data_IF_353002734198
#
_entry.id   IF_353002734198
#
_cell.length_a   1.000
_cell.length_b   1.000
_cell.length_c   1.000
_cell.angle_alpha   90.00
_cell.angle_beta   90.00
_cell.angle_gamma   90.00
#
_symmetry.space_group_name_H-M   'P 1'
#
loop_
_entity.id
_entity.type
_entity.pdbx_description
1 polymer ?
#
# COMPACT_ATOMS: atom_id res chain seq x y z
N UNK A 1 -5.36 14.52 13.76
CA UNK A 1 -6.13 14.52 12.41
C UNK A 1 -7.54 13.48 12.80
N UNK A 2 -7.52 13.11 13.68
CA UNK A 2 -8.28 12.14 14.91
C UNK A 2 -9.49 13.15 15.15
N UNK A 3 -9.09 14.43 16.21
CA UNK A 3 -9.79 15.81 16.19
C UNK A 3 -10.67 16.35 15.27
N UNK A 4 -10.55 16.04 14.41
CA UNK A 4 -11.41 16.83 13.00
C UNK A 4 -12.81 16.06 12.60
N UNK A 5 -12.59 15.05 12.60
CA UNK A 5 -13.17 13.50 12.51
C UNK A 5 -14.46 13.73 14.09
N UNK A 6 -13.67 13.95 15.17
CA UNK A 6 -14.42 14.06 16.42
C UNK A 6 -15.52 15.29 16.41
N UNK A 7 -14.76 16.40 15.48
CA UNK A 7 -15.95 17.69 15.37
C UNK A 7 -16.73 17.35 14.04
N UNK A 8 -16.76 17.12 13.38
CA UNK A 8 -17.57 16.29 11.78
C UNK A 8 -18.58 15.66 12.85
N UNK A 9 -18.27 14.68 13.52
CA UNK A 9 -19.10 13.77 14.14
C UNK A 9 -19.69 14.64 15.53
N UNK A 10 -19.58 15.49 15.97
CA UNK A 10 -20.59 16.04 17.12
C UNK A 10 -21.10 17.35 16.22
N UNK A 11 -21.27 17.49 15.07
CA UNK A 11 -21.83 18.61 14.06
C UNK A 11 -22.93 17.89 13.75
N UNK A 12 -22.84 16.51 13.04
CA UNK A 12 -23.46 15.41 12.49
C UNK A 12 -24.57 15.14 13.70
N UNK A 13 -23.74 14.66 14.67
CA UNK A 13 -24.42 14.13 15.84
C UNK A 13 -25.11 15.25 16.81
N UNK A 14 -25.24 16.80 16.63
CA UNK A 14 -26.46 17.60 17.20
C UNK A 14 -27.07 17.90 16.06
N UNK A 15 -26.88 17.41 14.74
CA UNK A 15 -27.88 17.15 13.69
C UNK A 15 -28.87 16.47 13.97
N UNK A 16 -28.53 15.26 14.87
CA UNK A 16 -29.06 13.85 14.96
C UNK A 16 -30.18 14.26 16.66
N UNK A 17 -29.39 15.24 17.65
CA UNK A 17 -30.01 15.72 18.94
C UNK A 17 -31.22 16.52 18.57
N UNK A 18 -31.46 17.26 17.42
CA UNK A 18 -32.23 17.84 17.04
C UNK A 18 -33.58 17.57 16.72
N UNK A 19 -33.11 16.27 15.56
CA UNK A 19 -34.54 15.44 15.44
C UNK A 19 -34.78 14.36 16.42
N UNK A 20 -34.27 14.29 17.60
CA UNK A 20 -34.44 13.15 18.65
C UNK A 20 -36.01 13.28 19.70
N UNK A 21 -36.42 14.58 19.56
CA UNK A 21 -37.85 14.72 20.14
C UNK A 21 -38.94 14.02 19.04
N UNK A 22 -39.07 12.66 18.95
CA UNK A 22 -40.24 11.87 18.89
C UNK A 22 -40.12 10.72 18.25
N UNK A 23 -39.83 9.59 19.40
CA UNK A 23 -40.34 8.22 18.95
C UNK A 23 -40.55 7.93 20.32
N UNK A 24 -41.50 7.34 21.22
CA UNK A 24 -41.81 5.94 20.82
C UNK A 24 -43.00 5.77 21.16
N UNK A 25 -44.09 4.38 21.10
CA UNK A 25 -43.55 3.23 21.53
C UNK A 25 -44.04 2.12 20.31
N UNK A 26 -43.85 0.83 20.47
CA UNK A 26 -44.15 -0.42 19.58
C UNK A 26 -45.39 -1.02 19.15
N UNK A 27 -45.33 -2.14 18.33
CA UNK A 27 -46.07 -2.84 17.66
C UNK A 27 -46.95 -3.91 18.96
N UNK A 28 -48.29 -3.68 18.60
CA UNK A 28 -48.97 -4.94 18.72
C UNK A 28 -50.00 -5.52 17.75
N UNK A 29 -49.77 -6.66 17.48
CA UNK A 29 -50.96 -7.90 17.34
C UNK A 29 -51.74 -7.34 16.01
N UNK A 30 -52.50 -8.91 14.82
CA UNK A 30 -53.12 -8.91 14.75
C UNK A 30 -54.88 -8.79 14.92
N UNK A 31 -55.95 -8.29 14.49
CA UNK A 31 -57.44 -8.48 13.83
C UNK A 31 -58.04 -8.11 12.89
N UNK A 32 -58.42 -9.04 12.14
CA UNK A 32 -58.90 -9.29 11.08
C UNK A 32 -60.39 -8.58 11.38
N UNK A 33 -60.41 -7.10 11.20
CA UNK A 33 -61.42 -6.35 11.54
C UNK A 33 -62.44 -6.39 10.97
N UNK A 34 -63.64 -7.55 10.89
CA UNK A 34 -65.17 -7.30 10.31
C UNK A 34 -65.60 -5.78 10.28
N UNK A 35 -66.14 -5.01 8.69
CA UNK A 35 -66.16 -3.92 8.13
C UNK A 35 -67.48 -3.80 9.58
N UNK A 36 -66.89 -2.90 9.98
CA UNK A 36 -67.74 -2.05 10.87
C UNK A 36 -68.42 -0.92 10.77
N UNK A 37 -67.81 -0.18 10.06
CA UNK A 37 -67.91 0.98 9.46
C UNK A 37 -68.36 1.25 7.74
N UNK A 38 -68.84 1.48 7.86
CA UNK A 38 -69.50 1.70 6.26
C UNK A 38 -68.48 3.33 4.95
N UNK A 39 -67.82 3.97 5.66
CA UNK A 39 -67.13 4.85 5.31
C UNK A 39 -65.92 5.31 5.80
N UNK A 40 -65.01 5.43 4.64
CA UNK A 40 -63.60 5.80 5.34
C UNK A 40 -63.52 7.04 6.30
N UNK A 41 -62.83 6.67 6.96
CA UNK A 41 -62.82 7.90 8.11
C UNK A 41 -61.74 9.43 7.22
N UNK A 42 -62.37 10.51 8.16
CA UNK A 42 -62.08 11.79 7.25
C UNK A 42 -60.67 12.30 7.22
N UNK A 43 -59.77 11.50 8.19
CA UNK A 43 -58.68 11.90 8.21
C UNK A 43 -57.76 11.04 6.53
N UNK A 44 -58.38 10.12 6.66
CA UNK A 44 -57.56 8.85 5.46
C UNK A 44 -57.31 10.40 3.96
N UNK A 45 -58.74 10.73 4.24
CA UNK A 45 -58.86 11.47 2.63
C UNK A 45 -58.25 12.71 2.91
N UNK A 46 -57.73 13.30 4.48
CA UNK A 46 -56.45 14.27 4.34
C UNK A 46 -55.22 13.53 3.26
N UNK A 47 -54.99 12.67 4.51
CA UNK A 47 -53.98 11.87 4.20
C UNK A 47 -52.89 11.94 2.64
N UNK A 48 -54.71 11.47 2.09
CA UNK A 48 -54.20 11.61 0.68
C UNK A 48 -53.93 12.55 -0.09
N UNK A 49 -54.37 13.92 -0.16
CA UNK A 49 -54.22 15.29 -0.44
C UNK A 49 -52.93 15.29 -0.03
N UNK A 50 -52.67 15.35 0.85
CA UNK A 50 -51.17 15.55 1.43
C UNK A 50 -50.11 14.95 1.16
N UNK A 51 -50.49 13.46 0.27
CA UNK A 51 -49.62 12.69 0.02
C UNK A 51 -48.97 11.72 1.76
N UNK A 52 -49.49 11.68 2.51
CA UNK A 52 -48.39 11.42 3.56
C UNK A 52 -49.27 9.90 4.28
N UNK A 53 -50.10 9.15 2.98
CA UNK A 53 -50.38 7.60 3.55
C UNK A 53 -49.61 6.30 3.82
N UNK A 54 -49.70 5.64 4.76
CA UNK A 54 -48.21 4.95 4.52
C UNK A 54 -48.74 4.04 3.71
N UNK A 55 -48.02 3.27 3.14
CA UNK A 55 -47.85 1.94 2.54
C UNK A 55 -49.27 0.70 2.51
N UNK A 56 -49.76 0.72 4.65
CA UNK A 56 -50.49 -0.08 4.45
C UNK A 56 -51.84 0.43 4.49
N UNK A 57 -51.94 1.53 4.59
CA UNK A 57 -53.54 2.61 4.14
C UNK A 57 -53.65 2.74 2.59
N UNK A 58 -53.06 3.12 1.72
CA UNK A 58 -52.60 3.26 0.49
C UNK A 58 -52.98 1.87 -0.03
N UNK A 59 -52.45 0.84 -0.08
CA UNK A 59 -53.39 -0.52 -0.28
C UNK A 59 -54.22 -1.12 0.28
N UNK A 60 -55.13 -0.30 1.03
CA UNK A 60 -56.77 -0.54 1.28
C UNK A 60 -57.52 0.43 0.74
N UNK A 61 -57.24 1.36 -0.11
CA UNK A 61 -57.77 2.33 -0.90
C UNK A 61 -58.27 2.15 -2.24
N UNK A 62 -59.21 2.04 -2.70
CA UNK A 62 -59.33 1.45 -4.04
C UNK A 62 -58.24 3.07 -4.80
N UNK A 63 -57.73 2.78 -6.20
CA UNK A 63 -57.45 3.47 -7.01
C UNK A 63 -57.79 4.79 -7.66
N UNK A 64 -59.40 4.78 -7.49
CA UNK A 64 -60.26 5.70 -8.39
C UNK A 64 -60.97 6.29 -6.81
N UNK A 65 -61.17 5.74 -5.37
CA UNK A 65 -61.11 6.45 -4.57
C UNK A 65 -60.13 7.23 -3.99
N UNK A 66 -58.92 7.08 -4.27
CA UNK A 66 -57.83 7.99 -4.21
C UNK A 66 -57.11 9.12 -4.61
N UNK A 67 -57.98 8.67 -6.19
CA UNK A 67 -57.83 9.89 -7.51
C UNK A 67 -59.15 11.05 -7.36
N UNK A 68 -60.20 10.52 -6.34
CA UNK A 68 -61.49 11.36 -5.84
C UNK A 68 -60.89 12.33 -4.87
N UNK A 69 -60.08 11.37 -3.95
CA UNK A 69 -60.24 12.10 -2.81
C UNK A 69 -58.80 12.88 -2.99
N UNK A 70 -57.85 13.04 -3.85
CA UNK A 70 -56.71 14.31 -4.52
C UNK A 70 -57.31 15.17 -4.78
N UNK A 71 -58.93 15.41 -5.66
CA UNK A 71 -59.33 16.42 -6.53
C UNK A 71 -60.70 17.16 -5.51
N UNK A 72 -60.73 16.30 -4.18
CA UNK A 72 -62.32 16.68 -3.58
C UNK A 72 -62.13 18.19 -2.62
N UNK A 73 -62.90 18.72 -2.63
CA UNK A 73 -62.83 20.25 -1.78
C UNK A 73 -63.31 19.77 -0.38
N UNK A 74 -62.24 20.08 0.26
CA UNK A 74 -62.23 19.76 1.67
C UNK A 74 -62.92 20.99 2.98
N UNK A 75 -63.16 22.03 2.34
CA UNK A 75 -63.97 23.50 2.64
C UNK A 75 -65.41 22.94 3.15
N UNK A 76 -66.04 22.18 2.47
CA UNK A 76 -67.57 21.30 2.49
C UNK A 76 -67.80 20.60 3.36
N UNK A 77 -66.61 19.75 3.93
CA UNK A 77 -66.56 17.97 4.68
C UNK A 77 -67.09 18.98 6.13
N UNK A 78 -68.56 18.01 6.91
CA UNK A 78 -68.68 18.81 8.22
C UNK A 78 -67.62 17.60 9.15
N UNK A 79 -67.23 18.37 10.82
CA UNK A 79 -66.08 18.01 11.26
C UNK A 79 -64.75 18.17 10.95
N UNK A 80 -64.37 18.74 9.73
CA UNK A 80 -63.05 19.68 9.70
C UNK A 80 -62.55 20.51 10.68
N UNK A 81 -62.11 20.55 11.72
CA UNK A 81 -61.62 21.73 12.82
C UNK A 81 -59.90 21.67 12.25
N UNK A 82 -59.62 23.08 12.46
CA UNK A 82 -58.22 23.23 12.58
C UNK A 82 -57.26 22.35 13.61
N UNK A 83 -58.47 21.94 14.82
CA UNK A 83 -57.04 21.35 15.57
C UNK A 83 -57.31 19.93 15.09
N UNK A 84 -57.08 19.64 14.07
CA UNK A 84 -57.29 17.57 13.71
C UNK A 84 -55.47 17.85 13.83
N UNK A 85 -55.12 16.37 14.32
CA UNK A 85 -54.00 16.19 14.39
C UNK A 85 -53.12 15.41 12.63
N UNK A 86 -53.61 15.86 11.75
CA UNK A 86 -52.99 16.04 10.67
C UNK A 86 -52.60 17.66 10.00
N UNK A 87 -53.43 18.20 10.48
CA UNK A 87 -52.79 19.93 10.26
C UNK A 87 -51.72 20.28 11.13
N UNK A 88 -51.85 19.82 12.50
CA UNK A 88 -50.91 19.56 13.62
C UNK A 88 -49.54 20.04 12.85
N UNK A 89 -48.97 18.78 11.88
CA UNK A 89 -48.02 18.57 11.13
C UNK A 89 -47.29 19.46 10.30
N UNK A 90 -48.86 19.74 9.56
CA UNK A 90 -48.44 20.74 8.37
C UNK A 90 -48.58 22.23 8.63
N UNK A 91 -48.74 22.35 9.72
CA UNK A 91 -48.71 23.65 10.16
C UNK A 91 -47.19 24.06 10.99
N UNK A 92 -46.57 22.61 11.02
CA UNK A 92 -45.15 22.33 12.06
C UNK A 92 -44.33 22.78 10.35
N UNK A 93 -45.05 21.94 9.57
CA UNK A 93 -43.87 22.42 7.86
C UNK A 93 -44.01 23.44 7.34
N UNK A 94 -44.68 24.37 7.75
CA UNK A 94 -45.72 25.32 7.13
C UNK A 94 -44.56 26.64 7.78
N UNK A 95 -44.87 26.45 9.56
CA UNK A 95 -43.72 27.37 10.69
C UNK A 95 -42.15 26.92 10.69
N UNK A 96 -42.14 25.79 10.44
CA UNK A 96 -41.14 25.79 9.71
C UNK A 96 -39.88 26.22 8.08
N UNK A 97 -40.90 26.10 7.56
CA UNK A 97 -40.64 27.08 6.01
C UNK A 97 -40.58 28.40 6.56
N UNK A 98 -41.74 28.99 7.06
CA UNK A 98 -41.82 30.49 7.08
C UNK A 98 -40.77 31.17 8.26
N UNK A 99 -40.47 30.45 9.11
CA UNK A 99 -39.45 30.63 10.01
C UNK A 99 -38.08 31.15 9.83
N UNK A 100 -37.87 32.38 9.46
CA UNK A 100 -36.84 33.38 9.38
C UNK A 100 -35.74 32.76 9.86
N UNK A 101 -35.83 32.30 10.95
CA UNK A 101 -34.77 31.76 11.87
C UNK A 101 -34.12 30.51 11.54
N UNK A 102 -35.13 29.75 11.04
CA UNK A 102 -35.02 28.39 10.34
C UNK A 102 -34.01 28.73 9.26
N UNK A 103 -34.31 29.34 8.60
CA UNK A 103 -33.92 29.61 6.78
C UNK A 103 -32.47 29.74 6.43
N UNK A 104 -32.50 31.29 7.75
CA UNK A 104 -31.08 31.36 8.19
C UNK A 104 -29.87 30.52 8.54
N UNK A 105 -30.30 29.67 10.04
CA UNK A 105 -29.58 28.77 10.42
C UNK A 105 -29.57 27.33 9.33
N UNK A 106 -29.88 26.96 8.68
CA UNK A 106 -29.37 26.48 7.91
C UNK A 106 -28.85 26.88 6.85
N UNK A 107 -29.50 28.01 6.59
CA UNK A 107 -28.60 29.00 5.10
C UNK A 107 -26.46 28.89 5.72
N UNK A 108 -26.55 29.25 6.90
CA UNK A 108 -25.40 29.37 7.60
C UNK A 108 -24.57 27.85 8.16
N UNK A 109 -25.68 27.28 7.97
CA UNK A 109 -24.88 25.59 8.00
C UNK A 109 -24.71 24.97 6.66
N UNK A 110 -25.51 25.55 5.47
CA UNK A 110 -24.68 25.33 4.15
C UNK A 110 -23.37 25.81 3.92
N UNK A 111 -23.44 27.01 4.11
CA UNK A 111 -22.03 27.90 3.88
C UNK A 111 -20.80 27.40 4.79
N UNK A 112 -21.29 27.07 5.92
CA UNK A 112 -20.39 26.38 6.63
C UNK A 112 -19.67 24.76 5.87
N UNK A 113 -20.84 24.19 5.73
CA UNK A 113 -20.56 22.46 4.85
C UNK A 113 -19.94 22.61 3.45
N UNK A 114 -20.29 23.93 2.41
CA UNK A 114 -19.67 24.38 1.61
C UNK A 114 -18.20 24.77 1.73
N UNK A 115 -17.95 25.19 2.46
CA UNK A 115 -16.31 25.21 2.75
C UNK A 115 -15.32 24.33 3.53
N UNK A 116 -16.23 23.35 3.81
CA UNK A 116 -15.47 21.94 4.64
C UNK A 116 -15.91 21.59 3.37
N UNK A 117 -16.66 21.10 2.44
CA UNK A 117 -16.59 20.75 0.76
C UNK A 117 -15.50 21.01 0.65
N UNK A 118 -14.81 22.38 -0.31
CA UNK A 118 -13.77 22.98 -0.62
C UNK A 118 -12.84 22.62 -0.17
N UNK A 119 -11.98 22.90 1.11
CA UNK A 119 -11.40 22.10 1.75
C UNK A 119 -11.24 20.79 1.18
N UNK A 120 -12.16 19.78 1.06
CA UNK A 120 -11.75 18.28 1.15
C UNK A 120 -11.73 18.11 -0.26
N UNK A 121 -11.42 18.94 -1.13
CA UNK A 121 -10.88 19.12 -2.87
C UNK A 121 -9.96 19.24 -3.12
N UNK A 122 -9.32 20.25 -2.19
CA UNK A 122 -7.81 20.46 -2.41
C UNK A 122 -6.94 19.38 -1.83
N UNK A 123 -7.44 18.61 -0.50
CA UNK A 123 -6.40 17.93 0.42
C UNK A 123 -5.67 16.77 -0.84
N UNK A 124 -4.51 16.37 -0.33
CA UNK A 124 -3.83 15.71 -0.97
C UNK A 124 -3.96 14.20 0.15
N UNK A 125 -4.41 13.09 -0.59
CA UNK A 125 -4.49 12.06 0.24
C UNK A 125 -6.16 11.81 0.58
N UNK A 126 -7.05 12.56 -0.28
CA UNK A 126 -8.18 12.06 -0.11
C UNK A 126 -9.13 10.85 0.04
N UNK A 127 -8.52 10.48 -1.27
CA UNK A 127 -8.80 8.78 -1.19
C UNK A 127 -8.44 7.73 0.08
N UNK A 128 -7.49 8.08 0.39
CA UNK A 128 -6.74 7.25 2.00
C UNK A 128 -7.88 7.35 3.01
N UNK A 129 -7.77 9.00 3.10
CA UNK A 129 -8.99 9.19 4.27
C UNK A 129 -10.18 8.28 4.14
N UNK A 130 -11.20 8.63 3.12
CA UNK A 130 -12.30 8.14 2.83
C UNK A 130 -12.15 6.55 2.64
N UNK A 131 -11.14 5.49 2.58
CA UNK A 131 -11.12 4.38 2.85
C UNK A 131 -10.98 3.70 4.35
N UNK A 132 -10.13 4.67 4.91
CA UNK A 132 -9.63 4.73 6.24
C UNK A 132 -11.64 4.51 7.11
N UNK A 133 -12.08 5.73 6.32
CA UNK A 133 -13.90 5.54 7.25
C UNK A 133 -14.31 5.05 6.70
N UNK A 134 -14.42 4.41 5.97
CA UNK A 134 -15.74 3.21 4.75
C UNK A 134 -16.74 2.83 5.72
N UNK A 135 -16.64 2.59 6.89
CA UNK A 135 -17.80 1.94 7.90
C UNK A 135 -18.26 2.94 8.44
N UNK A 136 -17.88 4.22 8.55
CA UNK A 136 -18.85 5.45 9.01
C UNK A 136 -19.48 6.04 7.97
N UNK A 137 -19.10 6.20 6.71
CA UNK A 137 -19.74 6.51 5.32
C UNK A 137 -20.86 5.57 5.32
N UNK A 138 -20.21 4.01 5.22
CA UNK A 138 -21.66 3.31 4.94
C UNK A 138 -22.92 3.53 5.91
N UNK A 139 -22.46 3.65 7.09
CA UNK A 139 -23.30 3.55 8.53
C UNK A 139 -23.82 4.99 7.92
N UNK A 140 -23.57 5.86 7.92
CA UNK A 140 -24.09 7.37 7.77
C UNK A 140 -24.91 7.03 6.30
N UNK A 141 -25.06 6.95 4.99
CA UNK A 141 -25.49 6.49 4.30
C UNK A 141 -27.09 5.76 4.42
N UNK A 142 -26.50 4.51 5.47
CA UNK A 142 -27.77 3.72 5.86
C UNK A 142 -28.84 4.64 6.52
N UNK A 143 -28.11 5.53 7.49
CA UNK A 143 -29.28 5.89 8.35
C UNK A 143 -29.95 7.24 7.36
N UNK A 144 -29.47 8.12 6.93
CA UNK A 144 -30.11 9.17 5.73
C UNK A 144 -30.53 8.44 4.39
N UNK A 145 -30.45 7.44 3.89
CA UNK A 145 -31.25 6.61 2.75
C UNK A 145 -32.88 7.01 2.69
N UNK A 146 -33.28 5.98 3.92
CA UNK A 146 -34.92 6.32 4.55
C UNK A 146 -35.67 7.80 4.21
N UNK A 147 -34.71 8.66 4.30
CA UNK A 147 -35.29 10.12 4.10
C UNK A 147 -35.58 10.92 2.54
N UNK A 148 -33.67 10.53 2.19
CA UNK A 148 -33.71 11.32 0.96
C UNK A 148 -33.26 10.37 -0.38
N UNK A 149 -33.61 9.18 -0.02
CA UNK A 149 -32.90 8.26 -0.88
C UNK A 149 -31.73 7.79 -1.07
N UNK A 150 -31.42 6.37 -1.52
CA UNK A 150 -29.59 6.05 -1.63
C UNK A 150 -28.77 7.35 -2.75
N UNK A 151 -29.10 7.48 -4.05
CA UNK A 151 -28.55 8.22 -4.99
C UNK A 151 -28.34 9.60 -4.16
N UNK A 152 -28.88 9.91 -3.12
CA UNK A 152 -29.25 11.47 -3.03
C UNK A 152 -28.48 11.20 -1.87
N UNK A 153 -28.23 10.20 -0.98
CA UNK A 153 -27.53 10.14 0.16
C UNK A 153 -25.83 9.72 -0.01
N UNK A 154 -25.90 8.64 -1.30
CA UNK A 154 -24.38 8.78 -1.84
C UNK A 154 -23.64 9.84 -2.67
N UNK A 155 -24.47 10.60 -3.22
CA UNK A 155 -24.12 12.12 -3.73
C UNK A 155 -23.41 13.26 -2.75
N UNK A 156 -24.21 13.24 -1.16
CA UNK A 156 -23.46 14.13 -0.22
C UNK A 156 -22.54 14.12 0.11
N UNK A 157 -22.35 12.04 0.18
CA UNK A 157 -20.64 12.19 0.56
C UNK A 157 -20.05 11.87 -0.34
N UNK A 158 -19.99 12.45 -1.86
CA UNK A 158 -19.25 12.25 -2.99
C UNK A 158 -18.66 10.58 -3.03
N UNK A 159 -19.63 10.07 -2.96
CA UNK A 159 -19.31 8.22 -3.13
C UNK A 159 -20.11 7.94 -4.22
N UNK A 160 -20.14 7.22 -4.79
CA UNK A 160 -20.91 6.17 -5.99
C UNK A 160 -21.86 5.43 -4.88
N UNK A 161 -23.06 5.04 -5.69
CA UNK A 161 -23.89 3.62 -5.03
C UNK A 161 -23.05 2.91 -5.48
N UNK A 162 -22.46 2.05 -6.30
CA UNK A 162 -21.81 1.15 -6.23
C UNK A 162 -20.63 0.44 -5.38
N UNK A 163 -19.84 2.03 -5.10
CA UNK A 163 -18.85 2.16 -4.10
C UNK A 163 -19.62 1.68 -2.54
N UNK A 164 -20.63 2.58 -2.44
CA UNK A 164 -21.33 2.11 -1.30
C UNK A 164 -21.40 0.72 -0.91
N UNK A 165 -22.76 -0.02 -1.85
CA UNK A 165 -22.96 -1.31 -1.63
C UNK A 165 -21.88 -2.61 -1.76
N UNK A 166 -20.48 -1.85 -2.59
CA UNK A 166 -19.58 -2.44 -2.34
C UNK A 166 -18.44 -2.56 -0.93
N UNK A 167 -18.65 -1.57 -0.44
CA UNK A 167 -18.54 -1.17 1.25
C UNK A 167 -19.67 -1.92 1.91
N UNK A 168 -20.88 -1.83 1.93
CA UNK A 168 -21.59 -2.78 2.43
C UNK A 168 -21.28 -3.97 2.34
N UNK A 169 -21.74 -4.64 1.45
CA UNK A 169 -21.16 -5.65 1.37
C UNK A 169 -19.90 -6.38 1.24
N UNK A 170 -19.00 -5.80 2.08
CA UNK A 170 -17.31 -6.42 2.18
C UNK A 170 -17.62 -7.24 3.20
N UNK A 171 -17.22 -8.78 2.45
CA UNK A 171 -17.46 -10.05 3.72
C UNK A 171 -16.12 -9.69 4.52
N UNK A 172 -15.28 -10.05 5.44
CA UNK A 172 -14.09 -9.95 6.31
C UNK A 172 -14.04 -11.39 6.80
N UNK A 173 -12.92 -12.14 5.74
CA UNK A 173 -12.36 -13.11 5.95
C UNK A 173 -11.21 -13.20 7.18
N UNK A 174 -11.54 -13.27 8.02
CA UNK A 174 -10.82 -13.74 9.28
C UNK A 174 -9.20 -14.58 9.26
N UNK A 175 -9.82 -15.61 8.34
CA UNK A 175 -8.47 -16.38 8.01
C UNK A 175 -7.38 -16.31 6.89
N UNK A 176 -8.10 -14.67 6.19
CA UNK A 176 -7.16 -14.55 5.36
C UNK A 176 -6.16 -13.37 5.82
N UNK A 177 -4.94 -13.10 5.20
CA UNK A 177 -3.94 -12.36 5.53
C UNK A 177 -4.79 -10.53 5.56
N UNK A 178 -5.38 -10.46 4.44
CA UNK A 178 -5.92 -8.91 3.67
C UNK A 178 -7.30 -8.74 4.50
N UNK A 179 -7.92 -9.97 5.14
CA UNK A 179 -9.21 -9.91 5.56
C UNK A 179 -9.96 -9.77 4.43
N UNK A 180 -9.60 -10.29 2.76
CA UNK A 180 -10.72 -10.75 1.98
C UNK A 180 -10.60 -11.67 1.77
N UNK A 181 -11.42 -12.35 1.19
CA UNK A 181 -12.12 -13.97 1.12
C UNK A 181 -11.57 -14.41 -0.28
N UNK A 182 -10.90 -15.49 -0.30
CA UNK A 182 -10.38 -15.94 -1.15
C UNK A 182 -11.24 -16.77 -2.25
N UNK A 183 -12.49 -16.86 -2.26
CA UNK A 183 -13.38 -17.21 -3.13
C UNK A 183 -14.09 -16.05 -3.87
N UNK A 184 -14.53 -14.92 -2.96
CA UNK A 184 -15.14 -13.62 -3.83
C UNK A 184 -13.69 -12.89 -4.84
N UNK A 185 -12.27 -13.03 -4.59
CA UNK A 185 -11.30 -12.65 -4.95
C UNK A 185 -10.06 -13.78 -5.04
N UNK A 186 -10.63 -14.52 -5.97
CA UNK A 186 -9.55 -15.73 -6.41
C UNK A 186 -7.72 -15.50 -7.21
N UNK A 187 -7.88 -14.15 -7.52
CA UNK A 187 -6.52 -14.01 -7.56
C UNK A 187 -5.73 -13.60 -6.42
N UNK A 188 -5.93 -13.98 -5.06
CA UNK A 188 -5.32 -13.57 -4.11
C UNK A 188 -3.97 -14.83 -4.19
N UNK A 189 -3.00 -14.81 -3.86
CA UNK A 189 -1.79 -15.47 -3.44
C UNK A 189 -2.56 -16.77 -2.63
N UNK A 190 -2.05 -18.09 -2.60
CA UNK A 190 -2.80 -19.70 -2.36
C UNK A 190 -2.43 -19.23 -0.65
N UNK A 191 -3.20 -20.06 0.16
CA UNK A 191 -1.98 -20.36 1.20
C UNK A 191 -0.88 -21.25 1.25
N UNK A 192 -0.90 -21.73 0.62
CA UNK A 192 0.28 -22.57 0.34
C UNK A 192 1.57 -21.24 0.13
N UNK A 193 1.49 -20.68 -0.86
CA UNK A 193 2.12 -19.78 -1.10
C UNK A 193 2.62 -18.39 -0.22
N UNK A 194 1.73 -17.99 0.73
CA UNK A 194 1.36 -17.01 1.83
C UNK A 194 2.74 -17.92 3.23
N UNK A 195 2.07 -19.60 2.78
CA UNK A 195 3.06 -20.15 4.27
C UNK A 195 4.72 -19.79 4.04
N UNK A 196 4.90 -20.37 2.20
CA UNK A 196 6.17 -20.49 1.44
C UNK A 196 7.02 -18.72 2.17
N UNK A 197 6.37 -18.17 1.31
CA UNK A 197 6.70 -16.37 2.07
C UNK A 197 7.23 -15.98 3.35
N UNK A 198 6.05 -16.96 4.27
CA UNK A 198 6.30 -16.22 5.61
C UNK A 198 7.35 -17.35 6.56
N UNK A 199 7.69 -18.63 5.48
CA UNK A 199 8.93 -19.69 5.77
C UNK A 199 10.11 -18.56 5.34
N UNK A 200 10.62 -18.28 3.91
CA UNK A 200 11.53 -17.40 4.05
C UNK A 200 12.24 -16.19 4.93
N UNK A 201 11.03 -15.60 5.06
CA UNK A 201 11.08 -14.06 5.98
C UNK A 201 11.57 -14.33 7.17
N UNK A 202 11.42 -15.73 7.59
CA UNK A 202 11.96 -16.36 9.12
C UNK A 202 12.96 -16.92 9.35
N UNK A 203 13.55 -17.27 8.11
CA UNK A 203 14.75 -18.11 8.34
C UNK A 203 15.54 -17.14 8.36
N UNK A 204 16.36 -17.81 9.55
CA UNK A 204 18.04 -17.39 10.12
C UNK A 204 18.58 -16.37 9.39
N UNK A 205 19.16 -17.63 8.27
CA UNK A 205 20.41 -17.46 7.07
C UNK A 205 19.61 -16.23 6.24
N UNK A 206 18.57 -16.14 6.11
CA UNK A 206 18.19 -14.43 5.09
C UNK A 206 17.43 -13.42 6.02
N UNK A 207 17.98 -13.53 7.13
CA UNK A 207 17.22 -12.17 8.01
C UNK A 207 17.81 -11.00 7.72
N UNK A 208 19.47 -11.13 7.47
CA UNK A 208 20.48 -9.90 7.02
C UNK A 208 20.10 -9.51 5.50
N UNK A 209 19.93 -10.36 5.07
CA UNK A 209 19.76 -10.10 3.39
C UNK A 209 18.39 -8.90 3.18
N UNK A 210 18.28 -8.38 2.03
CA UNK A 210 17.80 -7.79 1.63
C UNK A 210 16.30 -8.49 1.02
N UNK A 211 15.30 -7.95 1.10
CA UNK A 211 14.02 -8.51 0.78
C UNK A 211 14.38 -8.91 -0.65
N UNK A 212 14.69 -8.16 -1.82
CA UNK A 212 14.84 -8.14 -2.95
C UNK A 212 15.78 -9.70 -3.47
N UNK A 213 16.39 -9.91 -2.30
CA UNK A 213 17.20 -11.27 -2.01
C UNK A 213 16.33 -12.24 -2.21
N UNK A 214 16.03 -11.96 -0.96
CA UNK A 214 15.03 -13.39 -0.32
C UNK A 214 14.07 -13.89 -1.67
N UNK A 215 13.30 -12.54 -2.21
CA UNK A 215 12.52 -13.17 -3.56
C UNK A 215 13.36 -14.18 -4.59
N UNK A 216 14.20 -13.24 -4.65
CA UNK A 216 15.27 -13.91 -5.82
C UNK A 216 15.81 -15.21 -5.42
N UNK A 217 16.17 -15.59 -4.10
CA UNK A 217 16.21 -16.81 -3.54
C UNK A 217 14.89 -17.91 -3.82
N UNK A 218 14.15 -17.49 -3.23
CA UNK A 218 12.54 -18.51 -3.30
C UNK A 218 12.31 -18.21 -4.97
N UNK A 219 12.51 -17.85 -5.99
CA UNK A 219 12.32 -18.27 -7.33
C UNK A 219 13.18 -18.94 -7.53
N UNK A 220 14.66 -19.08 -7.44
CA UNK A 220 15.67 -19.87 -7.51
C UNK A 220 15.17 -20.62 -7.05
N UNK A 221 15.16 -21.50 -5.84
CA UNK A 221 14.57 -22.88 -5.23
C UNK A 221 13.05 -23.23 -5.62
N UNK A 222 12.74 -22.22 -6.47
CA UNK A 222 11.27 -23.01 -7.46
C UNK A 222 10.43 -23.43 -6.30
N UNK A 223 10.35 -22.84 -5.48
CA UNK A 223 9.40 -22.70 -4.49
C UNK A 223 7.60 -21.88 -4.32
N UNK A 224 7.82 -20.47 -4.89
CA UNK A 224 6.73 -20.01 -5.54
C UNK A 224 6.78 -19.07 -6.31
N UNK A 225 5.67 -18.85 -7.31
CA UNK A 225 6.37 -17.75 -8.34
C UNK A 225 5.36 -16.59 -8.16
N UNK A 226 5.71 -15.60 -7.77
CA UNK A 226 4.98 -14.17 -8.01
C UNK A 226 5.64 -13.11 -8.75
N UNK A 227 4.96 -11.94 -8.78
CA UNK A 227 5.73 -10.98 -8.72
C UNK A 227 6.40 -9.81 -7.73
N UNK A 228 7.16 -9.82 -8.17
CA UNK A 228 8.14 -8.68 -6.99
C UNK A 228 7.28 -7.67 -6.19
N UNK A 229 6.04 -6.82 -6.62
CA UNK A 229 5.60 -5.89 -5.95
C UNK A 229 4.32 -6.82 -5.16
N UNK A 230 4.03 -7.76 -5.50
CA UNK A 230 2.49 -8.68 -4.60
C UNK A 230 3.46 -9.29 -3.19
N UNK A 231 4.75 -9.84 -4.00
CA UNK A 231 6.12 -10.18 -2.73
C UNK A 231 6.02 -9.24 -1.13
N UNK A 232 6.41 -7.48 -1.77
CA UNK A 232 6.48 -6.64 -0.77
C UNK A 232 5.18 -6.47 -0.35
N UNK A 233 3.94 -6.75 -0.83
CA UNK A 233 2.39 -6.58 -0.12
C UNK A 233 2.64 -7.41 0.99
N UNK A 234 2.79 -8.84 0.45
CA UNK A 234 2.29 -9.62 2.00
C UNK A 234 3.72 -9.83 2.57
N UNK A 235 4.54 -9.48 2.33
CA UNK A 235 5.94 -9.54 3.16
C UNK A 235 5.97 -8.09 4.54
N UNK A 236 4.99 -7.30 4.06
CA UNK A 236 4.78 -6.29 5.31
C UNK A 236 3.82 -6.30 6.16
N UNK A 237 2.85 -7.39 5.90
CA UNK A 237 2.18 -8.00 6.80
C UNK A 237 2.86 -9.01 7.62
N UNK A 238 3.37 -9.96 6.95
CA UNK A 238 4.41 -11.06 7.64
C UNK A 238 5.04 -10.82 7.91
N UNK A 239 5.83 -9.25 8.01
CA UNK A 239 7.29 -8.92 8.95
C UNK A 239 6.95 -7.66 8.72
N UNK A 240 6.29 -7.02 9.66
CA UNK A 240 5.73 -5.61 9.80
C UNK A 240 6.89 -4.72 10.86
N UNK A 241 7.95 -5.42 11.32
CA UNK A 241 9.22 -4.58 11.94
C UNK A 241 10.05 -3.70 10.52
N UNK A 242 9.92 -4.46 9.80
CA UNK A 242 11.02 -3.78 8.19
C UNK A 242 10.11 -2.51 8.21
N UNK A 243 10.98 -1.52 8.66
CA UNK A 243 10.48 -0.28 8.01
C UNK A 243 11.71 -0.05 6.82
N UNK A 244 10.96 0.61 5.59
CA UNK A 244 11.41 1.03 4.33
C UNK A 244 11.91 2.02 4.55
N UNK A 245 13.55 2.87 3.72
CA UNK A 245 13.15 4.02 3.59
C UNK A 245 13.11 4.28 2.35
N UNK A 246 12.45 4.96 1.54
CA UNK A 246 12.65 5.62 0.04
C UNK A 246 13.36 6.76 -0.35
N UNK A 247 15.06 6.22 -0.69
CA UNK A 247 15.88 7.27 -1.38
C UNK A 247 14.95 7.44 -2.88
N UNK A 248 15.05 8.84 -3.55
CA UNK A 248 14.83 9.38 -4.27
C UNK A 248 16.02 8.64 -5.48
N UNK A 249 15.01 8.69 -6.56
CA UNK A 249 16.05 7.81 -7.93
C UNK A 249 17.34 9.03 -7.96
N UNK A 250 18.65 8.20 -7.94
CA UNK A 250 19.64 8.75 -8.62
C UNK A 250 19.87 8.62 -10.01
N UNK A 251 20.68 9.31 -10.84
CA UNK A 251 20.92 9.38 -12.08
C UNK A 251 21.96 7.48 -12.39
N UNK A 252 21.50 7.31 -13.42
CA UNK A 252 22.89 6.12 -13.91
C UNK A 252 23.75 6.31 -14.65
N UNK A 253 24.75 6.37 -13.59
CA UNK A 253 26.05 6.59 -13.79
C UNK A 253 26.28 5.18 -14.89
N UNK A 254 27.82 5.29 -15.10
CA UNK A 254 28.72 4.10 -16.16
C UNK A 254 28.44 3.03 -16.17
N UNK A 255 28.12 2.23 -17.63
CA UNK A 255 27.25 1.06 -17.17
C UNK A 255 28.84 -0.12 -18.40
N UNK A 256 29.67 -0.93 -18.04
CA UNK A 256 30.08 -1.79 -18.63
C UNK A 256 28.86 -2.58 -19.16
N UNK A 257 29.45 -3.19 -20.51
CA UNK A 257 28.69 -4.11 -21.81
C UNK A 257 28.76 -5.72 -21.07
N UNK A 258 29.96 -5.67 -20.70
CA UNK A 258 30.39 -7.29 -20.07
C UNK A 258 31.46 -6.99 -18.79
N UNK A 259 31.86 -8.34 -17.86
CA UNK A 259 32.25 -8.49 -16.79
C UNK A 259 34.33 -8.02 -17.35
N UNK A 260 34.69 -7.61 -16.30
CA UNK A 260 35.66 -7.35 -16.40
C UNK A 260 36.72 -6.23 -17.32
N UNK A 261 35.55 -5.71 -17.84
CA UNK A 261 35.62 -4.08 -18.38
C UNK A 261 36.23 -2.89 -18.08
N UNK A 262 35.23 -2.51 -17.07
CA UNK A 262 35.47 -1.38 -16.12
C UNK A 262 34.98 -1.90 -14.98
N UNK A 263 36.57 -1.44 -14.18
CA UNK A 263 36.22 -2.18 -12.35
C UNK A 263 36.11 -0.33 -11.82
N UNK A 264 35.82 -0.66 -10.59
CA UNK A 264 35.35 0.39 -9.75
C UNK A 264 36.13 -0.09 -8.23
N UNK A 265 36.32 1.05 -7.81
CA UNK A 265 37.48 1.16 -6.28
C UNK A 265 37.21 2.62 -5.61
N UNK A 266 37.20 1.94 -4.35
CA UNK A 266 36.93 3.25 -4.02
C UNK A 266 37.52 2.65 -2.28
N UNK A 267 37.63 3.64 -1.29
CA UNK A 267 38.20 2.79 0.13
C UNK A 267 37.08 3.94 1.17
N UNK A 268 36.56 2.91 2.28
CA UNK A 268 35.82 3.37 2.95
C UNK A 268 36.31 2.94 4.53
N UNK A 269 36.02 4.05 5.38
CA UNK A 269 36.50 4.03 6.38
C UNK A 269 35.07 3.51 7.84
N UNK A 270 35.96 2.65 8.95
CA UNK A 270 35.41 2.21 9.82
C UNK A 270 35.27 2.11 10.95
N UNK A 271 34.94 2.65 12.09
CA UNK A 271 35.55 3.00 13.43
C UNK A 271 35.06 2.06 14.24
N UNK A 272 35.75 1.26 15.06
CA UNK A 272 35.72 0.24 15.84
C UNK A 272 35.58 0.70 17.20
N UNK A 273 34.62 -0.27 17.74
CA UNK A 273 34.62 0.13 19.39
C UNK A 273 35.70 0.56 20.19
N UNK A 274 36.98 -0.20 19.93
CA UNK A 274 38.57 -0.07 20.70
C UNK A 274 38.74 1.71 20.38
N UNK A 275 38.02 2.01 19.25
CA UNK A 275 38.16 3.77 18.71
C UNK A 275 39.40 3.86 17.40
N UNK A 276 39.51 2.49 17.04
CA UNK A 276 40.43 2.33 15.77
C UNK A 276 39.72 3.02 15.10
N UNK A 277 40.50 3.38 13.68
CA UNK A 277 40.12 3.07 12.31
C UNK A 277 40.56 1.85 11.50
N UNK A 278 39.73 1.82 10.87
CA UNK A 278 39.91 0.63 10.09
C UNK A 278 39.56 1.15 8.34
N UNK A 279 40.75 1.21 7.85
CA UNK A 279 40.36 1.43 6.67
C UNK A 279 40.46 0.37 5.62
N UNK A 280 39.16 0.27 4.68
CA UNK A 280 38.72 -0.72 4.01
C UNK A 280 38.44 -0.22 2.08
N UNK A 281 39.38 -1.21 1.64
CA UNK A 281 39.30 -0.88 -0.02
C UNK A 281 38.84 -1.83 -0.54
N UNK A 282 38.04 -1.73 -1.27
CA UNK A 282 37.13 -2.49 -2.54
C UNK A 282 37.55 -2.23 -3.95
N UNK A 283 37.40 -3.34 -4.51
CA UNK A 283 37.33 -3.70 -5.78
C UNK A 283 36.56 -4.06 -6.18
N UNK A 284 35.31 -3.40 -7.46
CA UNK A 284 34.17 -4.37 -8.15
C UNK A 284 34.36 -4.23 -9.29
N UNK A 285 33.76 -5.41 -9.63
CA UNK A 285 33.72 -5.50 -11.23
C UNK A 285 31.78 -4.41 -11.83
N UNK A 286 31.91 -3.81 -12.66
CA UNK A 286 30.79 -3.14 -12.79
C UNK A 286 29.50 -4.01 -13.46
N UNK A 287 29.87 -5.19 -14.33
CA UNK A 287 28.95 -5.39 -15.10
C UNK A 287 28.45 -6.78 -13.59
N UNK A 288 29.08 -7.36 -13.58
CA UNK A 288 28.61 -8.32 -12.55
C UNK A 288 28.27 -8.19 -11.08
N UNK A 289 28.35 -6.59 -10.65
CA UNK A 289 28.32 -6.53 -9.74
C UNK A 289 29.30 -7.20 -8.21
N UNK A 290 30.25 -8.06 -9.00
CA UNK A 290 31.14 -8.77 -7.87
C UNK A 290 32.42 -8.25 -7.31
N UNK A 291 32.64 -8.11 -6.11
CA UNK A 291 33.81 -7.69 -5.32
C UNK A 291 34.71 -8.56 -5.62
N UNK A 292 35.71 -8.16 -6.70
CA UNK A 292 37.09 -9.03 -6.90
C UNK A 292 38.18 -9.18 -5.83
N UNK A 293 37.92 -8.00 -5.38
CA UNK A 293 38.71 -8.21 -4.02
C UNK A 293 38.49 -6.71 -3.30
N UNK A 294 39.41 -6.93 -2.35
CA UNK A 294 39.82 -6.08 -0.71
C UNK A 294 41.04 -5.99 0.22
N UNK A 295 40.87 -4.93 0.65
CA UNK A 295 41.99 -4.70 1.86
C UNK A 295 41.67 -4.15 2.91
N UNK A 296 41.77 -4.26 4.20
CA UNK A 296 41.82 -3.41 5.20
C UNK A 296 43.09 -2.91 5.62
N UNK A 297 43.17 -2.11 6.52
CA UNK A 297 44.18 -1.46 7.22
C UNK A 297 44.11 -0.38 8.32
N UNK A 298 45.03 -0.71 9.03
CA UNK A 298 45.01 0.94 10.32
C UNK A 298 45.34 2.26 9.48
N UNK A 299 46.13 1.96 8.89
CA UNK A 299 46.72 3.30 8.27
C UNK A 299 45.98 3.32 6.62
N UNK A 300 45.92 4.72 6.66
CA UNK A 300 45.66 5.05 5.44
C UNK A 300 46.81 5.35 3.99
N UNK A 301 46.75 4.15 3.77
CA UNK A 301 47.94 4.09 2.46
C UNK A 301 47.49 3.51 1.25
N UNK A 302 48.09 4.42 0.23
CA UNK A 302 47.89 3.72 -1.38
C UNK A 302 48.73 2.69 -2.03
N UNK A 303 49.48 2.36 -0.57
CA UNK A 303 50.02 0.99 -1.59
C UNK A 303 49.32 -0.42 -1.00
N UNK A 304 48.45 -0.05 -0.06
CA UNK A 304 46.97 -1.24 0.06
C UNK A 304 46.03 -0.92 -0.91
N UNK A 305 45.75 -0.28 -2.09
CA UNK A 305 45.01 0.06 -3.08
C UNK A 305 46.08 -0.68 -4.00
N UNK A 306 47.46 -0.37 -4.21
CA UNK A 306 48.09 -1.15 -5.08
C UNK A 306 47.82 -2.53 -5.49
N UNK A 307 48.50 -3.18 -3.48
CA UNK A 307 48.41 -4.25 -3.54
C UNK A 307 47.05 -4.72 -4.16
N UNK A 308 46.26 -4.72 -3.03
CA UNK A 308 45.21 -5.18 -3.92
C UNK A 308 44.43 -5.02 -5.06
N UNK A 309 44.97 -4.10 -6.14
CA UNK A 309 44.70 -3.64 -7.81
C UNK A 309 45.51 -5.03 -8.34
N UNK A 310 47.25 -5.34 -7.92
CA UNK A 310 47.96 -6.50 -7.98
C UNK A 310 47.69 -7.83 -7.91
N UNK A 311 47.10 -8.34 -7.03
CA UNK A 311 45.96 -9.35 -6.93
C UNK A 311 45.05 -9.57 -7.41
N UNK A 312 44.46 -8.36 -7.71
CA UNK A 312 42.66 -8.74 -8.64
C UNK A 312 43.20 -8.45 -10.34
N UNK A 313 44.27 -8.03 -10.72
CA UNK A 313 45.37 -8.09 -11.95
C UNK A 313 45.74 -9.60 -11.77
N UNK A 314 46.28 -10.51 -11.27
CA UNK A 314 47.08 -11.50 -11.16
C UNK A 314 45.75 -12.44 -10.98
N UNK A 315 44.88 -12.48 -10.59
CA UNK A 315 43.92 -13.49 -10.13
C UNK A 315 43.17 -13.66 -11.50
N UNK A 316 42.59 -12.40 -12.14
CA UNK A 316 41.93 -12.54 -13.63
C UNK A 316 42.71 -12.16 -14.90
N UNK A 317 43.36 -12.48 -14.57
CA UNK A 317 44.82 -12.02 -15.57
C UNK A 317 44.07 -10.85 -16.43
N UNK A 318 44.67 -9.75 -15.80
CA UNK A 318 43.72 -8.19 -16.49
C UNK A 318 45.00 -7.33 -17.26
N UNK A 319 46.44 -8.01 -16.34
CA UNK A 319 47.42 -6.62 -16.53
C UNK A 319 47.51 -6.44 -18.15
N UNK A 320 47.56 -7.48 -18.99
CA UNK A 320 47.35 -7.00 -20.60
C UNK A 320 46.27 -7.13 -21.53
N UNK A 321 45.38 -6.88 -20.14
CA UNK A 321 43.65 -6.73 -21.28
C UNK A 321 43.45 -5.02 -20.99
N UNK A 322 42.69 -4.77 -21.71
CA UNK A 322 42.17 -3.37 -22.07
C UNK A 322 41.08 -3.54 -21.01
N UNK A 323 41.93 -2.96 -19.73
CA UNK A 323 40.47 -2.47 -18.70
C UNK A 323 40.27 -0.76 -18.32
N UNK A 324 39.15 -0.30 -18.10
CA UNK A 324 38.92 0.55 -17.23
C UNK A 324 38.61 0.37 -16.02
N UNK A 325 39.37 1.73 -15.06
CA UNK A 325 39.14 1.59 -13.14
C UNK A 325 38.94 3.32 -13.13
N UNK A 326 37.84 3.22 -12.41
CA UNK A 326 37.16 3.90 -12.15
C UNK A 326 37.28 4.40 -10.86
N UNK A 327 38.04 5.45 -10.06
CA UNK A 327 38.12 5.86 -8.58
C UNK A 327 37.61 7.29 -8.52
N UNK A 328 37.17 7.36 -7.53
CA UNK A 328 37.12 9.21 -7.12
C UNK A 328 38.70 9.95 -7.21
N UNK A 329 38.67 11.06 -6.67
CA UNK A 329 39.74 11.87 -6.77
C UNK A 329 40.87 12.18 -5.34
N UNK A 330 40.39 10.52 -4.62
CA UNK A 330 40.97 10.73 -2.98
C UNK A 330 42.70 10.64 -3.04
N UNK A 331 43.15 11.43 -2.57
CA UNK A 331 45.08 11.32 -2.20
C UNK A 331 45.29 9.81 -2.74
N UNK A 332 44.40 8.53 -1.89
CA UNK A 332 44.44 7.10 -1.62
C UNK A 332 44.70 6.39 -3.15
N UNK A 333 44.31 7.29 -4.23
CA UNK A 333 44.32 6.41 -5.79
C UNK A 333 44.99 7.01 -6.05
N UNK A 334 45.44 8.47 -6.07
CA UNK A 334 47.18 9.28 -6.87
C UNK A 334 48.25 8.43 -6.34
N UNK A 335 49.63 9.02 -6.94
CA UNK A 335 50.51 8.74 -6.37
C UNK A 335 51.04 7.72 -6.88
N UNK A 336 50.88 5.94 -5.76
CA UNK A 336 51.76 5.11 -6.17
C UNK A 336 50.89 4.55 -7.10
N UNK A 337 49.58 4.52 -7.29
CA UNK A 337 49.20 4.37 -7.71
C UNK A 337 48.61 4.33 -9.60
N UNK A 338 49.04 5.67 -9.25
CA UNK A 338 49.31 6.36 -10.97
C UNK A 338 50.78 5.56 -11.12
N UNK A 339 52.07 5.35 -10.63
CA UNK A 339 52.85 5.11 -11.15
C UNK A 339 53.01 3.39 -11.23
N UNK A 340 51.70 2.94 -10.49
CA UNK A 340 52.14 1.24 -10.69
C UNK A 340 50.99 1.42 -12.32
N UNK A 341 50.06 2.13 -12.51
CA UNK A 341 49.50 1.99 -13.64
C UNK A 341 49.88 2.50 -14.87
N UNK A 342 51.11 3.65 -15.04
CA UNK A 342 52.08 4.09 -16.34
C UNK A 342 52.82 2.84 -16.40
N UNK A 343 53.26 1.64 -15.93
CA UNK A 343 54.01 0.63 -16.30
C UNK A 343 53.26 0.10 -17.77
N UNK A 344 54.63 0.14 -18.60
CA UNK A 344 54.40 0.04 -20.01
C UNK A 344 53.71 -1.45 -20.27
N UNK A 345 53.70 -2.03 -19.39
CA UNK A 345 53.03 -4.14 -19.91
C UNK A 345 51.84 -3.81 -19.28
N UNK A 346 50.87 -2.77 -18.82
CA UNK A 346 49.66 -2.55 -18.28
C UNK A 346 48.75 -1.74 -19.14
N UNK A 347 47.70 -2.27 -19.38
CA UNK A 347 46.39 -1.99 -20.42
C UNK A 347 45.56 -1.17 -19.40
N UNK A 348 45.57 -0.33 -18.59
CA UNK A 348 44.78 -0.24 -17.67
C UNK A 348 44.42 1.55 -17.56
N UNK A 349 43.21 1.74 -18.23
CA UNK A 349 42.69 3.64 -18.35
C UNK A 349 42.14 4.00 -17.04
N UNK A 350 42.66 4.81 -16.37
CA UNK A 350 42.42 5.04 -15.28
C UNK A 350 41.32 6.15 -15.17
N UNK A 351 40.38 6.50 -14.65
CA UNK A 351 38.72 7.59 -14.60
C UNK A 351 38.41 8.15 -13.84
N UNK A 352 38.74 9.18 -13.14
CA UNK A 352 38.56 9.91 -11.74
C UNK A 352 36.89 10.32 -12.38
N UNK A 353 36.18 10.06 -11.44
CA UNK A 353 34.68 10.47 -11.16
C UNK A 353 34.44 12.29 -10.94
N UNK A 354 33.89 12.66 -11.44
CA UNK A 354 33.47 13.71 -11.67
C UNK A 354 34.63 15.24 -11.57
N UNK A 355 35.36 14.10 -12.24
CA UNK A 355 36.97 15.12 -13.01
C UNK A 355 37.06 14.80 -14.41
N UNK A 356 37.25 13.31 -14.57
CA UNK A 356 37.26 12.81 -16.20
C UNK A 356 35.93 12.29 -16.49
N UNK A 357 34.95 11.78 -16.00
CA UNK A 357 33.63 11.77 -16.06
C UNK A 357 32.82 12.41 -15.38
N UNK A 358 31.34 12.63 -15.67
CA UNK A 358 30.21 13.74 -15.03
C UNK A 358 29.61 12.68 -13.46
N UNK A 359 29.79 11.26 -13.73
CA UNK A 359 29.20 10.53 -13.55
C UNK A 359 30.07 10.14 -11.84
N UNK A 360 28.98 10.27 -10.42
CA UNK A 360 29.94 9.63 -9.52
C UNK A 360 29.82 7.63 -9.10
N UNK A 361 31.34 7.80 -8.37
CA UNK A 361 31.09 6.27 -8.29
C UNK A 361 30.21 5.41 -7.19
N UNK A 362 29.22 5.80 -7.73
CA UNK A 362 27.68 5.34 -7.26
C UNK A 362 27.85 3.41 -6.83
N UNK A 363 29.07 2.79 -7.66
CA UNK A 363 28.69 1.31 -7.70
C UNK A 363 29.27 0.65 -6.27
N UNK A 364 30.53 1.52 -6.11
CA UNK A 364 31.21 0.73 -5.21
C UNK A 364 30.64 2.07 -3.60
N UNK A 365 30.44 2.78 -3.99
CA UNK A 365 29.98 3.48 -2.42
C UNK A 365 28.65 2.57 -2.05
N UNK A 366 28.01 2.15 -3.22
CA UNK A 366 26.83 1.06 -2.83
C UNK A 366 27.31 -0.43 -2.31
N UNK A 367 28.24 -0.72 -2.58
CA UNK A 367 29.23 -2.09 -2.02
C UNK A 367 29.65 -1.73 -0.18
N UNK A 368 30.36 -0.53 -0.60
CA UNK A 368 30.81 -0.08 0.68
C UNK A 368 29.66 0.09 1.89
N UNK A 369 28.54 0.53 0.94
CA UNK A 369 27.37 0.64 1.99
C UNK A 369 26.55 -0.67 2.33
N UNK A 370 26.70 -1.57 1.95
CA UNK A 370 26.23 -2.81 1.67
C UNK A 370 27.36 -3.61 3.21
N UNK A 371 28.54 -3.77 2.56
CA UNK A 371 29.63 -4.06 3.66
C UNK A 371 29.26 -3.77 4.72
N UNK A 372 29.13 -2.32 5.14
CA UNK A 372 28.95 -1.71 6.52
C UNK A 372 27.76 -2.37 6.96
N UNK A 373 26.83 -1.86 6.46
CA UNK A 373 25.23 -1.74 7.22
C UNK A 373 24.70 -3.30 7.16
N UNK A 374 25.01 -4.13 6.56
CA UNK A 374 24.71 -6.01 6.51
C UNK A 374 25.18 -6.40 7.14
N UNK A 375 26.66 -6.13 7.14
CA UNK A 375 27.99 -7.24 7.95
C UNK A 375 28.54 -6.31 9.09
N UNK A 376 28.88 -5.18 8.96
CA UNK A 376 29.94 -4.81 10.33
C UNK A 376 29.13 -4.22 10.96
N UNK A 377 28.02 -3.31 10.96
CA UNK A 377 27.11 -1.98 12.13
C UNK A 377 26.81 -3.69 12.75
N UNK A 378 26.18 -4.71 12.36
CA UNK A 378 25.54 -6.06 13.12
C UNK A 378 25.94 -6.42 13.92
N UNK A 379 27.22 -6.61 13.32
CA UNK A 379 28.25 -7.59 14.39
C UNK A 379 28.90 -6.72 15.41
N UNK A 380 28.99 -5.49 15.04
CA UNK A 380 29.73 -4.32 15.62
C UNK A 380 31.09 -4.69 16.97
N UNK A 381 32.12 -4.84 15.32
CA UNK A 381 33.43 -5.61 15.78
C UNK A 381 33.87 -4.37 16.79
N UNK A 382 34.94 -5.56 17.98
CA UNK A 382 35.46 -4.70 18.66
C UNK A 382 37.01 -4.18 18.17
N UNK A 383 37.77 -5.30 17.47
CA UNK A 383 39.50 -4.68 17.12
C UNK A 383 39.14 -4.75 15.52
N UNK A 384 40.20 -4.80 14.88
CA UNK A 384 40.46 -4.49 13.29
C UNK A 384 40.93 -6.06 12.88
N UNK A 385 41.02 -7.19 13.34
CA UNK A 385 41.29 -8.38 13.21
C UNK A 385 39.49 -8.86 13.02
N UNK A 386 38.45 -8.38 13.92
CA UNK A 386 37.13 -9.02 13.87
C UNK A 386 36.64 -8.42 12.71
N UNK A 387 37.21 -7.03 11.94
CA UNK A 387 36.58 -6.51 10.99
C UNK A 387 37.17 -7.78 9.72
N UNK A 388 38.34 -7.91 9.79
CA UNK A 388 39.31 -8.86 8.81
C UNK A 388 38.42 -10.33 8.76
N UNK A 389 38.01 -10.63 10.02
CA UNK A 389 37.47 -12.06 9.90
C UNK A 389 35.93 -11.58 9.43
N UNK A 390 35.40 -10.63 9.94
CA UNK A 390 34.06 -10.68 9.35
C UNK A 390 33.64 -10.42 7.80
N UNK A 391 35.16 -9.32 6.99
CA UNK A 391 35.05 -9.26 5.35
C UNK A 391 35.35 -10.58 4.87
N UNK A 392 36.08 -11.85 5.08
CA UNK A 392 36.15 -13.11 4.70
C UNK A 392 35.24 -13.69 4.65
N UNK A 393 34.07 -13.71 5.52
CA UNK A 393 33.10 -14.04 5.64
C UNK A 393 31.82 -13.13 4.80
N UNK A 394 31.91 -12.17 5.03
CA UNK A 394 30.80 -11.18 4.32
C UNK A 394 30.77 -11.22 2.80
N UNK A 395 32.17 -11.06 2.02
CA UNK A 395 32.45 -10.30 0.46
C UNK A 395 31.64 -12.44 0.00
N UNK A 396 32.44 -13.23 -0.14
CA UNK A 396 32.00 -14.52 -0.56
C UNK A 396 30.40 -14.57 -0.28
N UNK A 397 29.58 -14.13 0.73
CA UNK A 397 28.44 -14.18 1.13
C UNK A 397 27.66 -13.42 -0.27
N UNK A 398 28.37 -11.79 0.15
CA UNK A 398 27.86 -10.53 -0.43
C UNK A 398 27.97 -11.34 -2.24
N UNK A 399 28.64 -12.20 -2.69
CA UNK A 399 28.84 -12.19 -4.11
C UNK A 399 28.33 -13.35 -4.67
N UNK A 400 27.91 -14.46 -3.70
CA UNK A 400 26.99 -16.03 -4.18
C UNK A 400 25.48 -15.53 -3.97
N UNK A 401 25.14 -14.21 -2.93
CA UNK A 401 23.83 -13.80 -2.93
C UNK A 401 22.99 -13.95 -4.52
N UNK A 402 21.74 -13.94 -4.30
CA UNK A 402 21.20 -13.58 -5.61
C UNK A 402 20.60 -11.68 -5.57
N UNK A 403 21.09 -11.21 -6.64
CA UNK A 403 20.91 -9.70 -6.82
C UNK A 403 19.76 -9.29 -7.75
N UNK A 404 19.07 -8.47 -7.06
CA UNK A 404 17.89 -8.18 -8.01
C UNK A 404 18.69 -7.31 -9.13
N UNK A 405 19.66 -6.81 -9.21
CA UNK A 405 19.89 -5.88 -10.54
C UNK A 405 20.39 -6.90 -11.60
N UNK A 406 20.49 -7.97 -11.16
CA UNK A 406 21.17 -9.50 -11.81
C UNK A 406 19.53 -10.23 -11.90
N UNK A 407 18.49 -9.71 -11.86
CA UNK A 407 17.69 -10.26 -11.63
C UNK A 407 17.38 -12.28 -11.12
N UNK A 408 17.88 -11.88 -10.44
CA UNK A 408 17.99 -13.44 -9.40
C UNK A 408 19.33 -14.05 -9.35
N UNK A 409 20.34 -13.72 -10.51
CA UNK A 409 21.67 -14.08 -10.56
C UNK A 409 22.28 -13.88 -9.21
N UNK A 410 23.17 -14.77 -9.11
CA UNK A 410 24.54 -13.89 -7.95
C UNK A 410 25.56 -13.14 -8.89
N UNK A 411 26.44 -12.32 -7.96
CA UNK A 411 27.70 -11.68 -8.57
C UNK A 411 28.99 -12.63 -8.87
N UNK A 412 28.75 -13.40 -8.44
CA UNK A 412 29.43 -14.48 -8.97
C UNK A 412 29.33 -15.60 -10.05
N UNK A 413 27.80 -16.15 -10.54
CA UNK A 413 27.27 -16.37 -11.68
C UNK A 413 27.30 -15.74 -12.50
N UNK A 414 27.73 -14.08 -12.69
CA UNK A 414 27.59 -13.14 -13.43
C UNK A 414 28.60 -13.01 -14.02
N UNK A 415 29.93 -13.09 -13.45
CA UNK A 415 31.35 -13.32 -12.99
C UNK A 415 31.88 -14.19 -14.08
N UNK A 416 31.27 -15.31 -14.09
CA UNK A 416 31.55 -17.15 -14.41
C UNK A 416 30.27 -17.05 -16.12
N UNK A 417 29.86 -15.74 -16.11
CA UNK A 417 29.34 -16.20 -17.81
C UNK A 417 27.61 -16.25 -17.95
N UNK A 418 27.18 -15.87 -16.63
CA UNK A 418 25.58 -16.03 -16.61
C UNK A 418 25.36 -14.87 -17.21
N UNK A 419 24.19 -14.57 -18.03
CA UNK A 419 23.80 -13.87 -18.63
C UNK A 419 22.60 -12.99 -17.88
N UNK A 420 22.57 -12.06 -17.04
CA UNK A 420 21.03 -11.60 -16.61
C UNK A 420 20.05 -11.30 -17.34
N UNK A 421 18.86 -12.03 -16.73
CA UNK A 421 17.63 -11.77 -17.84
C UNK A 421 16.47 -11.47 -17.09
N UNK A 422 15.60 -10.56 -17.54
CA UNK A 422 14.46 -10.15 -17.00
C UNK A 422 13.71 -10.76 -16.96
N UNK A 423 13.54 -11.44 -18.16
CA UNK A 423 11.94 -12.38 -18.22
C UNK A 423 12.26 -13.99 -17.68
N UNK A 424 13.16 -14.35 -17.16
CA UNK A 424 13.67 -15.47 -16.68
C UNK A 424 12.61 -16.24 -16.05
N UNK A 425 11.76 -15.36 -15.47
CA UNK A 425 10.56 -15.96 -14.79
C UNK A 425 9.17 -15.99 -14.79
N UNK A 426 9.26 -14.65 -16.10
CA UNK A 426 7.74 -14.53 -16.48
C UNK A 426 6.78 -15.50 -16.57
N UNK A 427 6.90 -16.94 -17.16
CA UNK A 427 5.98 -17.38 -17.67
C UNK A 427 6.10 -18.53 -16.88
N UNK A 428 6.45 -18.79 -15.59
CA UNK A 428 6.38 -19.51 -14.25
C UNK A 428 5.55 -18.83 -13.52
N UNK A 429 6.05 -16.80 -13.33
CA UNK A 429 4.81 -16.58 -12.87
C UNK A 429 3.23 -16.40 -12.93
N UNK A 430 3.23 -16.43 -14.75
CA UNK A 430 2.28 -16.53 -15.14
C UNK A 430 1.23 -17.58 -14.88
N UNK A 431 2.03 -18.67 -15.16
CA UNK A 431 0.52 -19.98 -14.86
C UNK A 431 0.84 -20.36 -13.37
N UNK A 432 1.68 -19.50 -12.17
CA UNK A 432 1.18 -19.45 -10.94
C UNK A 432 0.21 -18.70 -10.41
N UNK A 433 -0.20 -17.25 -11.50
CA UNK A 433 -1.48 -16.85 -11.78
C UNK A 433 -2.54 -17.04 -11.91
N UNK A 434 -2.76 -18.24 -13.33
CA UNK A 434 -3.44 -18.53 -13.94
C UNK A 434 -3.87 -20.17 -12.63
N UNK A 435 -3.27 -20.58 -12.02
CA UNK A 435 -3.83 -21.59 -11.32
C UNK A 435 -4.26 -21.10 -9.72
N UNK A 436 -3.80 -20.12 -9.42
CA UNK A 436 -4.77 -19.09 -8.14
C UNK A 436 -6.15 -19.03 -8.19
N UNK A 437 -6.79 -19.18 -9.35
CA UNK A 437 -8.44 -18.68 -8.85
C UNK A 437 -9.14 -19.81 -9.23
N UNK A 438 -8.14 -21.37 -9.76
CA UNK A 438 -8.82 -22.48 -9.52
C UNK A 438 -8.38 -23.21 -8.17
N UNK A 439 -7.48 -22.80 -7.59
CA UNK A 439 -6.90 -22.87 -6.03
C UNK A 439 -8.19 -22.66 -5.01
N UNK A 440 -7.70 -21.14 -5.38
CA UNK A 440 -8.79 -20.08 -4.10
C UNK A 440 -10.13 -20.21 -4.34
N UNK A 441 -11.14 -20.92 -5.08
CA UNK A 441 -12.17 -21.27 -5.19
C UNK A 441 -12.91 -22.41 -4.21
N UNK A 442 -11.73 -23.52 -4.52
CA UNK A 442 -12.00 -25.07 -4.40
C UNK A 442 -11.95 -24.97 -2.57
N UNK A 443 -11.20 -24.41 -2.05
CA UNK A 443 -10.23 -23.84 -0.93
C UNK A 443 -11.71 -23.39 0.00
N UNK A 444 -12.47 -24.53 1.27
CA UNK A 444 -13.39 -23.53 1.76
C UNK A 444 -12.60 -22.82 2.89
N UNK A 445 -13.77 -21.64 3.15
CA UNK A 445 -12.75 -20.79 4.50
C UNK A 445 -14.18 -21.04 5.09
N UNK A 446 -13.84 -20.88 6.80
CA UNK A 446 -14.71 -21.07 7.56
C UNK A 446 -15.94 -20.19 7.16
N UNK A 447 -15.83 -18.85 7.52
CA UNK A 447 -16.94 -17.89 6.54
C UNK A 447 -17.96 -18.43 5.88
N UNK A 448 -17.09 -19.32 4.79
CA UNK A 448 -17.77 -19.77 3.85
C UNK A 448 -18.68 -20.94 3.70
N UNK A 449 -18.63 -20.90 4.75
CA UNK A 449 -19.22 -22.59 4.93
C UNK A 449 -20.72 -22.38 5.09
N UNK A 450 -21.44 -21.07 5.65
CA UNK A 450 -22.66 -20.86 5.54
C UNK A 450 -22.72 -19.83 4.42
N UNK A 451 -23.64 -20.93 2.94
CA UNK A 451 -24.03 -20.17 2.36
C UNK A 451 -25.07 -18.89 2.16
N UNK A 452 -25.50 -18.94 3.69
CA UNK A 452 -26.34 -17.63 3.42
C UNK A 452 -25.40 -16.47 3.68
N UNK A 453 -24.68 -15.90 4.00
CA UNK A 453 -23.72 -15.38 4.18
C UNK A 453 -22.49 -14.52 2.50
N UNK A 454 -23.02 -15.83 1.70
CA UNK A 454 -22.64 -15.03 0.25
C UNK A 454 -23.41 -14.21 -0.08
N UNK A 455 -23.55 -13.01 -0.62
CA UNK A 455 -24.12 -12.09 -1.21
C UNK A 455 -24.60 -12.86 -2.44
N UNK A 456 -25.57 -12.73 -2.56
CA UNK A 456 -25.99 -13.45 -3.65
C UNK A 456 -25.79 -12.27 -4.80
N UNK A 457 -25.10 -12.45 -6.58
CA UNK A 457 -25.12 -11.19 -7.26
C UNK A 457 -26.30 -10.76 -7.51
N UNK A 458 -26.50 -9.58 -7.46
CA UNK A 458 -27.47 -8.95 -7.98
C UNK A 458 -27.18 -8.23 -9.43
#
# INVERSE_FOLDING_TARGET
>A
MVSFLKLVYHIIFMFFLFFYFTKLPPKLFLCKIMKTKNSYHTALVLKAQLGMLSKQERSRIPDSTFSDWKKRNLSLVVGFTEDDPVHFKEDVYRKISESKTFKKTLSALLVVFQFYFSLTENMRGKRRIWNEQKKNIVSIVTRISPLIGIKAACKLLKISSQRFYRWKNEVHCFTSTFNLCRKLHPKQLTSKEQTIIAKYLKKPELQHWPLRSVFYQMLNDSKAFLNLSTFYKYARVLRPDFKRFRKPKQRIGIRASSPLTLLHMDTTILRVQDGSKAYIHFIMDNFSRTILGWKASLEWNAKNTVSNLKEVCEKFNLFHKPIRLLCDDGSENQGEVNGFLDQPSLFIEKLTAQVDISYSNSMIEAVNKKMKYEFLFPKNPVSFEEVIDTLKAAVPEYNSRPSGVLFGFSPDQVLNGAIPDKHRFVENIKEAAAKRPKVNKQNLCDPCSDQSTIPKKI
#
